data_IF_216893806422
#
_entry.id   IF_216893806422
#
_cell.length_a   1.000
_cell.length_b   1.000
_cell.length_c   1.000
_cell.angle_alpha   90.00
_cell.angle_beta   90.00
_cell.angle_gamma   90.00
#
_symmetry.space_group_name_H-M   'P 1'
#
loop_
_entity.id
_entity.type
_entity.pdbx_description
1 polymer ?
#
# COMPACT_ATOMS: atom_id res chain seq x y z
N UNK A 1 -14.11 10.94 5.56
CA UNK A 1 -14.16 9.48 6.72
C UNK A 1 -14.19 8.61 6.22
N UNK A 2 -14.11 7.29 6.97
CA UNK A 2 -14.51 5.89 6.12
C UNK A 2 -15.33 5.57 5.57
N UNK A 3 -15.77 4.55 4.58
CA UNK A 3 -16.84 4.07 4.53
C UNK A 3 -17.69 3.12 5.26
N UNK A 4 -17.30 2.26 6.73
CA UNK A 4 -17.29 1.61 7.47
C UNK A 4 -17.87 2.60 8.82
N UNK A 5 -18.55 2.35 9.49
CA UNK A 5 -18.87 2.51 11.43
C UNK A 5 -17.49 2.09 11.72
N UNK A 6 -17.06 2.99 12.36
CA UNK A 6 -15.55 3.23 13.49
C UNK A 6 -16.35 2.71 14.62
N UNK A 7 -15.77 1.40 15.59
CA UNK A 7 -15.94 0.81 16.75
C UNK A 7 -15.00 2.18 18.06
N UNK A 8 -15.78 2.47 18.76
CA UNK A 8 -15.36 3.64 19.76
C UNK A 8 -15.11 3.13 21.25
N UNK A 9 -13.84 3.00 21.94
CA UNK A 9 -13.24 2.34 23.08
C UNK A 9 -14.72 1.95 23.75
N UNK A 10 -15.47 2.80 23.79
CA UNK A 10 -16.29 2.10 25.05
C UNK A 10 -17.55 0.77 24.60
N UNK A 11 -17.16 0.15 22.64
CA UNK A 11 -17.72 -0.59 22.73
C UNK A 11 -16.64 -1.75 22.32
N UNK A 12 -15.59 -1.53 22.59
CA UNK A 12 -14.36 -2.71 22.70
C UNK A 12 -14.83 -3.92 23.54
N UNK A 13 -15.27 -5.04 22.83
CA UNK A 13 -14.97 -6.21 23.73
C UNK A 13 -13.77 -7.57 23.48
N UNK A 14 -13.15 -6.94 22.38
CA UNK A 14 -11.93 -7.93 22.51
C UNK A 14 -10.75 -7.81 22.59
N UNK A 15 -9.90 -9.00 23.27
CA UNK A 15 -8.96 -8.19 23.91
C UNK A 15 -7.68 -7.42 23.08
N UNK A 16 -7.39 -8.28 21.80
CA UNK A 16 -6.58 -7.71 21.03
C UNK A 16 -6.83 -6.41 20.59
N UNK A 17 -8.00 -5.72 20.41
CA UNK A 17 -8.75 -4.58 19.87
C UNK A 17 -8.00 -3.56 21.24
N UNK A 18 -8.73 -4.09 22.73
CA UNK A 18 -8.30 -2.68 23.60
C UNK A 18 -6.98 -2.80 23.79
N UNK A 19 -6.11 -4.17 23.63
CA UNK A 19 -4.48 -3.73 23.62
C UNK A 19 -3.57 -3.10 22.81
N UNK A 20 -4.04 -3.44 21.39
CA UNK A 20 -3.77 -2.62 20.57
C UNK A 20 -4.44 -0.67 20.64
N UNK A 21 -5.93 -0.70 21.50
CA UNK A 21 -6.22 0.74 21.02
C UNK A 21 -4.96 1.01 22.23
N UNK A 22 -4.86 0.33 23.55
CA UNK A 22 -4.21 0.98 24.40
C UNK A 22 -2.61 1.29 24.11
N UNK A 23 -2.26 0.43 23.19
CA UNK A 23 -0.85 1.25 22.80
C UNK A 23 -0.95 1.72 21.54
N UNK A 24 -2.04 2.07 20.83
CA UNK A 24 -1.86 3.13 19.91
C UNK A 24 -2.23 4.58 20.56
N UNK A 25 -3.60 4.74 21.27
CA UNK A 25 -4.02 6.16 21.72
C UNK A 25 -3.78 6.16 22.98
N UNK A 26 -3.70 5.03 24.26
CA UNK A 26 -3.42 5.21 25.13
C UNK A 26 -4.99 5.22 25.80
N UNK A 27 -5.67 6.30 26.72
CA UNK A 27 -6.94 5.98 27.51
C UNK A 27 -7.92 6.73 26.14
N UNK A 28 -7.23 7.34 25.27
CA UNK A 28 -7.83 7.98 24.27
C UNK A 28 -9.30 7.27 23.87
N UNK A 29 -10.36 7.60 23.66
CA UNK A 29 -11.49 7.11 22.64
C UNK A 29 -10.69 7.66 20.98
N UNK A 30 -10.16 6.53 20.27
CA UNK A 30 -9.87 6.97 18.34
C UNK A 30 -10.66 7.38 17.94
N UNK A 31 -12.22 7.13 17.82
CA UNK A 31 -13.22 7.58 17.08
C UNK A 31 -13.28 8.83 17.45
N UNK A 32 -13.35 9.71 18.92
CA UNK A 32 -14.13 10.90 19.86
C UNK A 32 -12.74 11.92 19.21
N UNK A 33 -11.13 10.87 19.56
CA UNK A 33 -10.17 11.82 19.38
C UNK A 33 -9.27 11.09 18.46
N UNK A 34 -9.22 11.02 16.80
CA UNK A 34 -8.51 10.52 16.26
C UNK A 34 -6.95 10.83 16.27
N UNK A 35 -6.29 10.38 15.58
CA UNK A 35 -4.63 10.53 15.69
C UNK A 35 -3.70 9.36 15.91
N UNK A 36 -2.64 8.89 15.05
CA UNK A 36 -1.66 8.04 15.46
C UNK A 36 -0.66 8.73 15.62
N UNK A 37 0.34 8.32 16.86
CA UNK A 37 1.82 8.94 16.46
C UNK A 37 2.87 8.94 15.32
N UNK A 38 2.31 8.21 14.17
CA UNK A 38 2.78 8.71 12.79
C UNK A 38 1.93 9.15 12.10
N UNK A 39 1.16 10.64 12.25
CA UNK A 39 -0.07 11.32 11.82
C UNK A 39 -0.99 10.77 11.02
N UNK A 40 -1.69 9.39 11.28
CA UNK A 40 -2.52 9.36 10.77
C UNK A 40 -3.48 9.21 10.86
N UNK A 41 -5.04 9.64 10.67
CA UNK A 41 -6.20 9.44 11.45
C UNK A 41 -6.18 8.74 12.48
N UNK A 42 -5.86 7.23 12.40
CA UNK A 42 -6.28 5.90 13.19
C UNK A 42 -7.41 5.10 12.79
N UNK A 43 -8.40 5.21 11.93
CA UNK A 43 -9.20 4.98 11.52
C UNK A 43 -9.16 3.69 10.73
N UNK A 44 -8.14 2.67 10.62
CA UNK A 44 -7.92 1.37 9.98
C UNK A 44 -8.36 0.72 11.16
N UNK A 45 -7.66 1.48 12.51
CA UNK A 45 -7.55 0.15 13.53
C UNK A 45 -9.14 0.14 13.68
N UNK A 46 -9.93 1.42 13.74
CA UNK A 46 -11.24 1.49 14.39
C UNK A 46 -12.31 0.60 13.67
N UNK A 47 -12.23 0.60 12.36
CA UNK A 47 -12.71 0.14 11.00
C UNK A 47 -12.53 -1.19 11.45
N UNK A 48 -11.24 -1.75 11.30
CA UNK A 48 -11.03 -3.06 11.49
C UNK A 48 -11.59 -3.84 12.91
N UNK A 49 -11.75 -2.98 14.12
CA UNK A 49 -12.29 -3.69 15.24
C UNK A 49 -13.80 -3.86 15.38
N UNK A 50 -14.29 -3.58 14.07
CA UNK A 50 -15.54 -4.27 13.74
C UNK A 50 -15.61 -5.52 13.80
N UNK A 51 -14.44 -6.63 12.95
CA UNK A 51 -14.32 -7.92 13.02
C UNK A 51 -13.24 -8.38 13.58
N UNK A 52 -13.24 -8.67 15.16
CA UNK A 52 -11.92 -9.02 15.75
C UNK A 52 -11.08 -9.92 15.69
N UNK A 53 -11.81 -10.96 14.89
CA UNK A 53 -10.72 -12.25 14.18
C UNK A 53 -10.12 -11.70 13.12
N UNK A 54 -10.92 -11.22 12.00
CA UNK A 54 -9.82 -10.51 10.92
C UNK A 54 -9.13 -9.50 11.28
N UNK A 55 -9.25 -8.56 12.45
CA UNK A 55 -8.63 -7.85 13.17
C UNK A 55 -7.41 -8.00 13.85
N UNK A 56 -7.52 -9.40 14.44
CA UNK A 56 -6.05 -10.27 14.79
C UNK A 56 -5.49 -10.63 13.81
N UNK A 57 -5.76 -11.35 12.77
CA UNK A 57 -5.27 -12.28 11.83
C UNK A 57 -4.27 -10.83 10.95
N UNK A 58 -5.11 -9.82 10.78
CA UNK A 58 -3.97 -8.42 10.04
C UNK A 58 -2.94 -7.75 10.61
N UNK A 59 -3.10 -7.47 12.13
CA UNK A 59 -2.24 -7.48 13.19
C UNK A 59 -1.19 -8.61 13.54
N UNK A 60 -1.67 -10.10 13.36
CA UNK A 60 -0.71 -10.93 13.20
C UNK A 60 0.32 -11.53 12.27
N UNK A 61 0.13 -10.62 10.87
CA UNK A 61 0.36 -10.34 9.70
C UNK A 61 1.48 -9.12 9.45
N UNK A 62 1.49 -8.13 10.72
CA UNK A 62 2.71 -7.42 10.74
C UNK A 62 3.38 -7.43 11.59
N UNK A 63 2.75 -8.40 12.63
CA UNK A 63 3.94 -9.11 13.40
C UNK A 63 4.85 -9.95 12.74
N UNK A 64 4.25 -10.84 11.76
CA UNK A 64 4.93 -11.64 10.40
C UNK A 64 5.94 -10.86 9.85
N UNK A 65 5.51 -10.34 9.21
CA UNK A 65 6.68 -9.66 8.47
C UNK A 65 7.87 -8.80 8.92
N UNK A 66 7.82 -7.78 10.32
CA UNK A 66 8.49 -7.56 11.09
C UNK A 66 9.12 -8.63 12.00
N UNK A 67 9.16 -9.68 11.69
CA UNK A 67 10.02 -10.69 12.60
C UNK A 67 11.00 -10.77 12.61
N UNK A 68 12.24 -10.78 13.30
CA UNK A 68 13.50 -11.04 12.78
C UNK A 68 13.83 -12.69 12.35
N UNK A 69 12.68 -13.48 12.25
CA UNK A 69 12.63 -14.76 12.04
C UNK A 69 12.89 -14.64 10.24
N UNK A 70 12.50 -13.34 9.65
CA UNK A 70 12.73 -13.12 8.07
C UNK A 70 14.11 -13.24 7.51
N UNK A 71 14.49 -14.29 6.76
CA UNK A 71 15.65 -14.31 5.90
C UNK A 71 15.70 -13.27 5.13
N UNK A 72 14.84 -12.46 4.78
CA UNK A 72 14.89 -11.39 3.44
C UNK A 72 14.58 -10.32 4.20
N UNK A 73 16.09 -9.98 3.36
CA UNK A 73 16.91 -8.14 3.84
C UNK A 73 15.58 -6.99 4.46
N UNK A 74 15.44 -6.78 5.62
CA UNK A 74 14.42 -5.81 5.95
C UNK A 74 14.74 -4.64 4.83
N UNK A 75 15.51 -3.91 4.08
CA UNK A 75 15.20 -3.17 3.17
C UNK A 75 15.05 -3.55 2.06
N UNK A 76 15.17 -4.59 1.58
CA UNK A 76 13.99 -5.44 0.15
C UNK A 76 12.93 -5.37 0.50
N UNK A 77 12.60 -5.68 1.71
CA UNK A 77 11.21 -6.46 2.21
C UNK A 77 10.45 -4.63 2.39
N UNK A 78 11.18 -3.80 2.55
CA UNK A 78 10.73 -2.59 2.78
C UNK A 78 10.24 -1.85 1.23
N UNK A 79 11.46 -2.14 0.85
CA UNK A 79 11.14 -1.51 -0.84
C UNK A 79 9.98 -2.72 -1.66
N UNK A 80 9.96 -3.51 -1.45
CA UNK A 80 8.79 -4.28 -1.92
C UNK A 80 7.53 -3.54 -1.55
N UNK A 81 7.01 -3.75 -0.27
CA UNK A 81 6.20 -2.93 0.25
C UNK A 81 5.48 -1.42 0.35
N UNK A 82 6.57 -0.80 0.05
CA UNK A 82 6.35 0.88 -0.56
C UNK A 82 5.93 0.69 -2.02
N UNK A 83 6.70 0.25 -2.87
CA UNK A 83 6.46 0.18 -4.15
C UNK A 83 5.28 -0.55 -4.65
N UNK A 84 4.41 -1.61 -3.60
CA UNK A 84 3.34 -1.86 -3.96
C UNK A 84 2.21 -0.61 -3.46
N UNK A 85 2.66 -0.16 -2.15
CA UNK A 85 2.02 0.75 -2.15
C UNK A 85 1.58 2.07 -2.84
N UNK A 86 2.66 2.31 -3.73
CA UNK A 86 2.86 3.46 -4.95
C UNK A 86 1.54 3.18 -5.75
N UNK A 87 2.04 1.84 -6.47
CA UNK A 87 1.56 1.25 -7.63
C UNK A 87 -0.21 1.12 -7.41
N UNK A 88 -0.72 0.24 -6.36
CA UNK A 88 -1.66 0.34 -6.11
C UNK A 88 -2.49 1.79 -5.62
N UNK A 89 -2.02 2.82 -5.51
CA UNK A 89 -2.04 4.30 -5.44
C UNK A 89 -2.43 4.21 -3.78
N UNK A 90 -1.99 3.46 -2.87
CA UNK A 90 -2.52 3.72 -1.59
C UNK A 90 -1.58 4.71 -1.35
N UNK A 91 -1.61 6.14 -0.69
CA UNK A 91 -1.14 7.36 0.10
C UNK A 91 -0.55 6.55 1.32
N UNK A 92 -1.53 5.58 2.11
CA UNK A 92 -1.83 5.22 3.53
C UNK A 92 -0.25 4.18 3.61
N UNK A 93 -0.35 2.84 3.00
CA UNK A 93 0.75 2.21 2.74
C UNK A 93 1.91 2.50 1.68
N UNK A 94 2.31 3.48 0.98
CA UNK A 94 2.97 4.08 0.68
C UNK A 94 4.00 4.43 1.93
N UNK A 95 3.25 5.90 2.40
CA UNK A 95 3.91 6.90 3.08
C UNK A 95 4.24 6.13 4.71
N UNK A 96 4.03 5.09 5.41
CA UNK A 96 3.92 4.32 6.27
C UNK A 96 5.37 3.97 5.90
N UNK A 97 5.05 2.70 4.81
CA UNK A 97 6.59 1.92 4.48
C UNK A 97 7.96 2.87 3.96
N UNK A 98 7.22 4.14 3.39
CA UNK A 98 8.41 5.46 3.75
C UNK A 98 8.94 5.38 4.79
N UNK A 99 8.27 5.57 5.76
CA UNK A 99 9.10 6.08 6.99
C UNK A 99 9.65 4.71 7.37
N UNK A 100 9.03 3.56 7.21
CA UNK A 100 9.74 2.12 7.76
C UNK A 100 11.05 1.99 6.32
N UNK A 101 11.59 2.50 5.48
CA UNK A 101 12.56 2.38 5.04
C UNK A 101 13.42 3.59 6.04
N UNK A 102 13.22 5.02 6.01
CA UNK A 102 13.99 5.73 7.03
C UNK A 102 14.30 5.35 8.29
N UNK A 103 13.47 4.18 9.15
CA UNK A 103 13.46 3.62 10.00
C UNK A 103 15.19 3.00 9.76
N UNK A 104 15.07 2.14 8.66
CA UNK A 104 16.22 1.36 7.89
C UNK A 104 17.73 2.08 7.72
N UNK A 105 17.54 3.32 7.75
CA UNK A 105 18.69 4.22 7.33
C UNK A 105 18.68 4.05 5.84
N UNK A 106 17.72 3.84 5.01
CA UNK A 106 17.76 4.25 3.59
C UNK A 106 17.74 5.88 3.39
N UNK A 107 18.23 6.04 2.46
CA UNK A 107 18.36 7.50 2.27
C UNK A 107 17.28 8.31 1.47
N UNK A 108 16.72 9.32 1.56
CA UNK A 108 15.56 10.45 1.43
C UNK A 108 15.94 9.85 -0.46
N UNK A 109 16.90 10.25 -1.28
CA UNK A 109 16.59 10.29 -2.63
C UNK A 109 16.41 8.83 -2.87
N UNK A 110 16.95 7.91 -2.07
CA UNK A 110 16.78 6.37 -3.08
C UNK A 110 14.76 6.17 -2.62
N UNK A 111 14.70 6.56 -1.13
CA UNK A 111 13.07 6.14 -0.58
C UNK A 111 12.17 7.23 -1.90
N UNK A 112 12.79 8.33 -2.01
CA UNK A 112 11.91 9.23 -3.70
C UNK A 112 11.89 8.14 -4.89
N UNK A 113 12.65 8.09 -5.08
CA UNK A 113 13.05 7.08 -6.04
C UNK A 113 12.01 5.88 -6.54
N UNK A 114 11.69 5.07 -5.41
CA UNK A 114 10.63 4.03 -5.39
C UNK A 114 9.42 4.41 -6.03
N UNK A 115 9.28 5.69 -6.52
CA UNK A 115 7.94 5.84 -7.22
C UNK A 115 8.06 5.79 -9.04
N UNK A 116 9.79 6.22 -9.32
CA UNK A 116 10.56 6.30 -10.69
C UNK A 116 11.59 5.14 -11.38
N UNK A 117 11.59 4.08 -10.02
CA UNK A 117 12.92 3.47 -9.62
C UNK A 117 13.51 2.84 -10.89
N UNK A 118 13.04 2.69 -12.35
CA UNK A 118 13.21 2.24 -13.68
C UNK A 118 14.18 3.05 -13.84
N UNK A 119 14.19 4.28 -13.88
CA UNK A 119 14.76 5.81 -14.39
C UNK A 119 15.64 6.19 -13.20
N UNK A 120 16.05 5.61 -12.59
CA UNK A 120 16.92 6.13 -11.29
C UNK A 120 17.89 5.11 -11.17
N UNK A 121 19.28 5.44 -10.66
CA UNK A 121 20.28 5.02 -10.51
C UNK A 121 20.89 4.73 -8.78
N UNK A 122 19.87 5.17 -7.88
CA UNK A 122 20.16 4.54 -7.04
C UNK A 122 19.64 3.11 -6.22
N UNK A 123 19.72 2.34 -7.10
CA UNK A 123 19.23 1.20 -6.70
C UNK A 123 20.37 0.14 -7.49
N UNK A 124 20.73 -0.96 -6.39
CA UNK A 124 21.80 -2.16 -7.34
C UNK A 124 21.28 -2.88 -7.81
N UNK A 125 21.77 -3.76 -8.61
CA UNK A 125 20.32 -5.02 -9.34
C UNK A 125 19.39 -5.16 -8.46
N UNK A 126 20.14 -6.85 -7.15
CA UNK A 126 18.50 -6.97 -6.47
C UNK A 126 17.82 -5.84 -6.19
N UNK A 127 17.81 -4.98 -5.66
CA UNK A 127 17.00 -4.00 -5.39
C UNK A 127 15.83 -3.20 -6.21
N UNK A 128 16.39 -3.44 -7.98
CA UNK A 128 15.88 -3.42 -8.97
C UNK A 128 15.40 -4.51 -9.41
N UNK A 129 15.49 -5.86 -9.40
CA UNK A 129 14.77 -6.78 -9.45
C UNK A 129 13.40 -7.26 -8.46
N UNK A 130 13.70 -6.78 -7.40
CA UNK A 130 12.92 -6.77 -6.13
C UNK A 130 12.15 -5.76 -6.87
N UNK A 131 11.95 -4.55 -6.84
CA UNK A 131 11.18 -3.49 -7.75
C UNK A 131 9.94 -3.92 -9.13
N UNK A 132 11.16 -4.61 -9.88
CA UNK A 132 10.78 -5.25 -11.00
C UNK A 132 9.37 -6.51 -10.50
N UNK A 133 10.10 -7.24 -9.82
CA UNK A 133 9.17 -8.50 -9.29
C UNK A 133 7.65 -7.80 -8.23
N UNK A 134 8.00 -6.57 -7.62
CA UNK A 134 6.63 -6.36 -6.82
C UNK A 134 5.75 -5.54 -7.94
N UNK A 135 6.33 -4.92 -9.03
CA UNK A 135 5.31 -4.37 -10.37
C UNK A 135 5.01 -5.98 -11.20
N UNK A 136 5.57 -6.83 -11.55
CA UNK A 136 4.78 -8.40 -11.43
C UNK A 136 3.90 -8.74 -10.62
N UNK A 137 3.81 -8.48 -9.06
CA UNK A 137 3.01 -9.11 -8.72
C UNK A 137 1.98 -8.03 -8.41
N UNK A 138 2.05 -7.10 -8.31
CA UNK A 138 0.85 -5.83 -7.97
C UNK A 138 0.11 -5.19 -9.31
N UNK A 139 0.71 -4.85 -10.39
CA UNK A 139 0.63 -4.58 -11.68
C UNK A 139 -0.22 -5.70 -12.83
N UNK A 140 0.64 -6.85 -12.83
CA UNK A 140 0.70 -7.82 -13.95
C UNK A 140 -0.22 -9.04 -12.65
N UNK A 141 -0.91 -9.32 -11.90
CA UNK A 141 -1.66 -9.70 -11.01
C UNK A 141 -0.63 -11.41 -10.73
N UNK A 142 0.21 -10.93 -10.16
CA UNK A 142 1.28 -11.88 -10.70
C UNK A 142 1.81 -12.69 -11.59
N UNK A 143 1.89 -11.90 -12.88
CA UNK A 143 2.25 -12.80 -14.05
C UNK A 143 3.82 -12.20 -13.95
N UNK A 144 4.42 -13.27 -13.17
CA UNK A 144 6.16 -13.08 -13.43
C UNK A 144 6.52 -13.88 -14.32
N UNK A 145 7.06 -13.37 -15.38
CA UNK A 145 8.01 -13.79 -16.59
C UNK A 145 9.43 -14.58 -15.92
N UNK A 146 9.63 -15.80 -16.49
CA UNK A 146 10.88 -17.07 -16.04
C UNK A 146 11.89 -16.05 -16.05
N UNK A 147 12.28 -15.34 -17.02
CA UNK A 147 13.62 -14.74 -16.96
C UNK A 147 13.37 -13.83 -15.69
N UNK A 148 12.48 -13.14 -15.37
CA UNK A 148 12.63 -12.13 -13.69
C UNK A 148 12.94 -12.99 -13.08
N UNK A 149 12.21 -14.01 -12.93
CA UNK A 149 12.16 -14.58 -11.55
C UNK A 149 13.81 -15.64 -11.47
N UNK A 150 14.54 -16.27 -12.57
CA UNK A 150 15.85 -16.85 -12.76
C UNK A 150 17.06 -15.66 -12.33
N UNK A 151 16.46 -14.53 -12.70
CA UNK A 151 17.65 -13.45 -12.25
C UNK A 151 17.26 -12.93 -11.11
N UNK A 152 15.94 -12.74 -10.53
CA UNK A 152 15.57 -12.61 -8.81
C UNK A 152 16.80 -13.84 -8.25
N UNK A 153 16.28 -15.09 -8.66
CA UNK A 153 16.74 -16.63 -7.80
C UNK A 153 18.50 -16.76 -8.34
N UNK A 154 19.65 -15.34 -8.96
CA UNK A 154 20.71 -15.38 -8.41
C UNK A 154 21.32 -14.76 -7.50
N UNK A 155 20.00 -14.14 -6.62
CA UNK A 155 20.34 -12.95 -5.76
C UNK A 155 19.74 -13.30 -4.75
N UNK A 156 18.37 -13.95 -4.66
CA UNK A 156 17.81 -14.34 -3.30
C UNK A 156 17.32 -15.98 -3.72
N UNK A 157 17.65 -16.52 -1.97
CA UNK A 157 17.09 -17.80 -1.62
C UNK A 157 15.49 -18.14 -2.30
N UNK A 158 14.86 -19.47 -1.86
CA UNK A 158 13.89 -19.83 -2.20
C UNK A 158 13.11 -19.45 -1.08
N UNK A 159 13.29 -19.48 0.47
CA UNK A 159 12.88 -18.65 1.86
C UNK A 159 12.67 -17.10 1.77
N UNK A 160 13.86 -16.45 0.93
CA UNK A 160 13.87 -15.14 0.78
C UNK A 160 12.54 -14.58 -0.03
N UNK A 161 12.60 -15.18 -1.56
CA UNK A 161 11.56 -15.34 -2.53
C UNK A 161 10.40 -15.04 -1.74
N UNK A 162 10.10 -16.66 -1.36
CA UNK A 162 8.57 -16.59 -0.67
C UNK A 162 8.51 -15.97 0.16
N UNK A 163 9.06 -15.25 0.96
CA UNK A 163 8.68 -14.00 1.99
C UNK A 163 8.16 -12.67 1.47
N UNK A 164 9.31 -12.46 0.44
CA UNK A 164 8.97 -10.98 -0.45
C UNK A 164 7.64 -11.14 -1.03
N UNK A 165 7.53 -12.37 -1.88
CA UNK A 165 6.13 -12.60 -2.63
C UNK A 165 4.58 -12.28 -1.15
N UNK A 166 5.12 -13.10 -0.55
CA UNK A 166 3.65 -13.16 0.43
C UNK A 166 3.74 -12.06 0.87
N UNK A 167 4.66 -11.16 1.29
CA UNK A 167 4.69 -9.42 1.97
C UNK A 167 4.27 -8.47 1.35
N UNK A 168 5.09 -8.67 0.25
CA UNK A 168 4.11 -7.60 -1.49
C UNK A 168 3.10 -7.99 -1.50
N UNK A 169 2.51 -9.11 -1.31
CA UNK A 169 1.10 -9.42 -1.93
C UNK A 169 0.05 -8.76 -0.98
N UNK A 170 0.46 -9.31 0.64
CA UNK A 170 -0.34 -8.79 1.51
C UNK A 170 -0.45 -7.24 1.62
N UNK A 171 1.03 -6.70 1.38
CA UNK A 171 0.46 -5.18 1.08
C UNK A 171 -0.15 -4.85 -0.61
N UNK A 172 -0.01 -5.31 -1.23
CA UNK A 172 -0.86 -5.27 -2.07
C UNK A 172 -2.47 -5.16 -1.44
N UNK A 173 -2.90 -6.20 -0.54
CA UNK A 173 -4.31 -6.50 -0.13
C UNK A 173 -4.61 -5.58 0.81
N UNK A 174 -3.82 -5.15 1.68
CA UNK A 174 -4.13 -3.82 2.35
C UNK A 174 -3.90 -2.16 1.89
N UNK A 175 -3.53 -2.11 0.83
CA UNK A 175 -3.66 -0.89 0.16
C UNK A 175 -5.00 -0.85 -0.99
N UNK A 176 -5.36 -1.83 -1.34
CA UNK A 176 -6.45 -2.09 -2.14
C UNK A 176 -7.56 -1.96 -0.82
N UNK A 177 -7.49 -3.01 0.15
CA UNK A 177 -8.98 -2.55 1.44
C UNK A 177 -8.52 -0.96 1.98
N UNK A 178 -7.92 -0.10 1.80
CA UNK A 178 -7.62 1.00 2.44
C UNK A 178 -8.05 1.94 1.53
N UNK A 179 -7.63 2.27 0.30
CA UNK A 179 -8.51 2.41 -0.90
C UNK A 179 -9.95 2.69 -0.83
N UNK A 180 -10.51 1.20 -0.76
CA UNK A 180 -11.36 0.74 -1.09
C UNK A 180 -12.76 1.23 0.38
N UNK A 181 -12.33 1.24 1.33
CA UNK A 181 -12.61 1.59 2.68
C UNK A 181 -12.80 2.80 2.87
N UNK A 182 -11.87 3.97 2.42
CA UNK A 182 -11.29 4.98 2.27
C UNK A 182 -10.64 5.70 4.28
N UNK A 183 -9.89 4.22 4.46
CA UNK A 183 -9.54 4.49 5.78
C UNK A 183 -8.14 5.51 5.34
N UNK A 184 -7.59 6.42 6.77
CA UNK A 184 -6.31 6.93 6.94
C UNK A 184 -5.88 8.00 5.87
N UNK A 185 -5.03 7.62 5.09
CA UNK A 185 -4.98 8.96 4.02
C UNK A 185 -5.25 8.50 3.00
N UNK A 186 -6.14 7.30 2.86
CA UNK A 186 -7.00 6.80 1.59
C UNK A 186 -8.41 7.43 1.29
N UNK A 187 -8.54 8.48 2.52
CA UNK A 187 -10.05 9.19 2.57
C UNK A 187 -9.92 10.42 1.32
N UNK A 188 -9.51 9.88 -0.08
CA UNK A 188 -9.90 11.17 -0.79
C UNK A 188 -10.93 10.69 -2.05
N UNK A 189 -11.21 11.61 -2.74
CA UNK A 189 -12.08 11.55 -3.80
C UNK A 189 -10.91 10.67 -5.08
N UNK A 190 -11.34 9.75 -5.92
CA UNK A 190 -11.24 9.45 -6.80
C UNK A 190 -10.86 10.90 -8.06
N UNK A 191 -9.62 10.95 -8.67
CA UNK A 191 -8.89 11.92 -9.15
C UNK A 191 -9.70 11.70 -10.86
N UNK A 192 -10.25 10.56 -11.37
CA UNK A 192 -10.55 10.27 -12.36
C UNK A 192 -11.73 9.81 -12.10
N UNK A 193 -12.44 11.77 -12.92
CA UNK A 193 -13.77 11.53 -12.44
C UNK A 193 -14.46 12.23 -14.10
N UNK A 194 -15.77 12.09 -14.58
CA UNK A 194 -16.15 12.67 -16.08
C UNK A 194 -15.92 14.23 -15.69
N UNK A 195 -15.77 14.51 -16.71
CA UNK A 195 -15.95 15.83 -16.94
C UNK A 195 -16.73 16.46 -17.64
N UNK A 196 -17.85 17.04 -17.02
CA UNK A 196 -19.34 17.40 -18.09
C UNK A 196 -18.51 18.29 -19.03
N UNK A 197 -19.63 18.16 -20.42
CA UNK A 197 -18.75 18.94 -21.61
C UNK A 197 -19.58 20.11 -21.10
N UNK A 198 -19.23 21.16 -22.26
CA UNK A 198 -20.43 22.27 -21.97
C UNK A 198 -21.70 22.30 -22.34
N UNK A 199 -22.37 23.25 -21.23
CA UNK A 199 -24.36 23.09 -21.57
C UNK A 199 -24.63 23.42 -23.31
N UNK A 200 -25.42 21.92 -23.51
CA UNK A 200 -25.94 21.80 -24.76
C UNK A 200 -24.91 21.17 -26.16
N UNK A 201 -23.44 20.81 -25.12
CA UNK A 201 -22.68 19.79 -26.12
C UNK A 201 -23.60 18.23 -26.33
N UNK A 202 -24.05 17.92 -27.44
CA UNK A 202 -24.59 16.47 -27.94
C UNK A 202 -23.54 15.48 -28.75
N UNK A 203 -22.39 16.24 -28.51
CA UNK A 203 -21.50 15.35 -28.88
C UNK A 203 -20.83 15.66 -30.45
N UNK A 204 -19.38 16.00 -30.64
CA UNK A 204 -19.16 15.90 -32.02
C UNK A 204 -18.50 15.17 -32.19
N UNK A 205 -17.79 13.98 -33.69
CA UNK A 205 -17.13 12.89 -34.13
C UNK A 205 -16.17 13.65 -34.66
N UNK A 206 -15.01 13.96 -33.75
CA UNK A 206 -13.70 14.71 -34.02
C UNK A 206 -13.02 13.94 -35.24
N UNK A 207 -13.01 12.83 -35.50
CA UNK A 207 -12.42 11.97 -36.31
C UNK A 207 -12.91 11.73 -37.45
N UNK A 208 -14.27 11.73 -37.46
CA UNK A 208 -15.45 12.24 -38.73
C UNK A 208 -15.16 13.67 -39.68
N UNK A 209 -15.02 14.19 -38.73
CA UNK A 209 -14.86 15.91 -38.73
C UNK A 209 -13.65 16.23 -39.87
N UNK A 210 -12.25 15.71 -38.92
CA UNK A 210 -10.87 15.94 -39.39
C UNK A 210 -10.83 14.94 -40.59
N UNK A 211 -11.46 13.84 -41.11
CA UNK A 211 -11.51 12.64 -42.09
C UNK A 211 -11.42 13.09 -43.11
N UNK A 212 -12.82 14.13 -43.34
CA UNK A 212 -13.65 14.31 -44.66
C UNK A 212 -12.61 16.07 -45.07
N UNK A 213 -11.57 15.05 -46.31
CA UNK A 213 -10.56 16.51 -47.29
C UNK A 213 -11.72 16.75 -47.89
N UNK A 214 -12.00 18.88 -47.67
CA UNK A 214 -12.08 19.69 -48.76
C UNK A 214 -13.66 20.04 -48.64
N UNK A 215 -13.99 20.18 -46.89
CA UNK A 215 -15.13 20.90 -46.69
C UNK A 215 -14.81 22.41 -46.18
#
# INVERSE_FOLDING_TARGET
>A
MPRLGQIPRSEVTAPIVTLMYDHLFGERDPVAEPGTTTGTPGDWWTVFAAAPDVFEHAVAGFGLYQSPKRALDPVLRESGQARAGWVVGSQFVFSQHAKSCRLLGMPESKIDAIAYWAASDEFSEVERLVLAYTDALALQGGRVHDALFAKLREHLGDVEILELTYITSMYVMHAIMSRALRTEWDDRDDPVVEVAGPEGFAGYDVGAGISRPGA
#
